data_IF_932146089855
#
_entry.id   IF_932146089855
#
_cell.length_a   1.000
_cell.length_b   1.000
_cell.length_c   1.000
_cell.angle_alpha   90.00
_cell.angle_beta   90.00
_cell.angle_gamma   90.00
#
_symmetry.space_group_name_H-M   'P 1'
#
loop_
_entity.id
_entity.type
_entity.pdbx_description
1 polymer ?
#
# COMPACT_ATOMS: atom_id res chain seq x y z
N UNK A 1 2.80 -13.57 10.03
CA UNK A 1 1.91 -12.55 10.17
C UNK A 1 2.30 -11.52 11.03
N UNK A 2 1.77 -10.28 10.40
CA UNK A 2 1.61 -9.20 11.61
C UNK A 2 0.21 -9.68 13.02
N UNK A 3 1.39 -9.17 14.30
CA UNK A 3 0.38 -9.36 15.44
C UNK A 3 -0.56 -8.32 15.90
N UNK A 4 -0.29 -7.31 15.59
CA UNK A 4 -1.77 -6.54 15.37
C UNK A 4 -2.79 -6.60 14.58
N UNK A 5 -2.24 -6.61 13.02
CA UNK A 5 -3.38 -6.24 11.90
C UNK A 5 -3.79 -7.44 11.07
N UNK A 6 -3.03 -8.76 11.67
CA UNK A 6 -3.21 -10.06 11.15
C UNK A 6 -3.35 -10.24 9.45
N UNK A 7 -2.38 -9.14 8.77
CA UNK A 7 -1.76 -9.64 7.77
C UNK A 7 -0.35 -9.34 7.79
N UNK A 8 0.45 -10.12 6.47
CA UNK A 8 1.41 -10.64 6.53
C UNK A 8 2.23 -9.52 7.02
N UNK A 9 3.49 -9.92 7.44
CA UNK A 9 4.64 -8.41 8.26
C UNK A 9 5.60 -8.67 7.23
N UNK A 10 6.37 -7.67 6.79
CA UNK A 10 7.38 -7.33 6.02
C UNK A 10 7.73 -8.23 5.94
N UNK A 11 8.65 -9.52 6.36
CA UNK A 11 9.37 -10.31 6.24
C UNK A 11 8.79 -11.20 5.60
N UNK A 12 7.47 -11.82 5.33
CA UNK A 12 6.64 -12.61 4.44
C UNK A 12 6.17 -11.84 3.32
N UNK A 13 5.93 -10.76 3.37
CA UNK A 13 5.62 -9.92 2.23
C UNK A 13 7.07 -9.69 1.53
N UNK A 14 7.96 -9.69 1.73
CA UNK A 14 9.48 -9.80 0.63
C UNK A 14 10.07 -11.33 0.03
N UNK A 15 9.14 -12.28 0.86
CA UNK A 15 9.23 -13.65 0.40
C UNK A 15 8.09 -13.56 -0.52
N UNK A 16 6.92 -13.16 -0.28
CA UNK A 16 6.15 -13.55 -1.29
C UNK A 16 6.18 -12.47 -2.31
N UNK A 17 6.64 -11.29 -2.42
CA UNK A 17 7.14 -10.59 -3.58
C UNK A 17 7.71 -11.01 -4.62
N UNK A 18 9.33 -11.90 -3.82
CA UNK A 18 10.22 -12.49 -4.70
C UNK A 18 8.76 -13.89 -5.58
N UNK A 19 8.43 -14.27 -4.84
CA UNK A 19 7.83 -15.50 -5.70
C UNK A 19 6.73 -15.09 -6.16
N UNK A 20 6.28 -13.73 -6.50
CA UNK A 20 5.58 -13.09 -7.31
C UNK A 20 6.10 -12.92 -8.26
N UNK A 21 6.97 -12.03 -8.13
CA UNK A 21 7.44 -11.67 -9.51
C UNK A 21 8.19 -12.78 -10.49
N UNK A 22 8.64 -13.75 -9.79
CA UNK A 22 9.14 -15.08 -10.15
C UNK A 22 8.04 -15.80 -10.92
N UNK A 23 6.96 -15.74 -10.90
CA UNK A 23 5.85 -16.23 -10.89
C UNK A 23 5.39 -15.74 -12.30
N UNK A 24 5.40 -13.83 -11.94
CA UNK A 24 4.84 -12.96 -13.38
C UNK A 24 5.79 -13.51 -14.38
N UNK A 25 7.43 -13.62 -14.25
CA UNK A 25 7.98 -13.81 -14.94
C UNK A 25 7.86 -14.57 -16.12
N UNK A 26 7.42 -15.89 -15.51
CA UNK A 26 7.76 -17.45 -15.74
C UNK A 26 6.29 -17.36 -16.94
N UNK A 27 5.39 -16.90 -16.71
CA UNK A 27 4.05 -16.75 -17.47
C UNK A 27 3.70 -15.80 -18.13
N UNK A 28 4.35 -14.63 -18.41
CA UNK A 28 4.69 -13.32 -18.96
C UNK A 28 3.26 -13.11 -18.64
N UNK A 29 3.43 -12.19 -17.46
CA UNK A 29 2.44 -12.02 -16.44
C UNK A 29 2.91 -10.67 -16.05
N UNK A 30 2.01 -9.52 -15.92
CA UNK A 30 1.88 -8.12 -14.98
C UNK A 30 1.59 -8.31 -13.57
N UNK A 31 2.47 -7.24 -12.94
CA UNK A 31 1.90 -7.44 -11.44
C UNK A 31 1.95 -6.16 -10.96
N UNK A 32 1.21 -5.30 -10.42
CA UNK A 32 1.34 -3.76 -9.82
C UNK A 32 1.50 -4.14 -8.34
N UNK A 33 2.42 -3.28 -7.90
CA UNK A 33 3.01 -3.25 -6.04
C UNK A 33 2.17 -2.00 -6.40
N UNK A 34 1.43 -1.68 -4.97
CA UNK A 34 0.94 -0.94 -3.89
C UNK A 34 1.92 -0.50 -2.75
N UNK A 35 2.49 0.81 -2.57
CA UNK A 35 3.36 1.10 -1.28
C UNK A 35 2.29 2.31 -0.64
N UNK A 36 2.11 2.13 0.57
CA UNK A 36 0.63 2.93 1.53
C UNK A 36 1.53 3.32 2.08
N UNK A 37 1.16 4.60 2.74
CA UNK A 37 1.66 5.13 4.51
C UNK A 37 0.44 6.28 4.99
N UNK A 38 -0.25 6.07 6.12
CA UNK A 38 -1.00 6.53 6.67
C UNK A 38 -0.45 8.12 6.28
N UNK A 39 -1.35 9.15 6.62
CA UNK A 39 -1.25 10.13 6.38
C UNK A 39 -0.95 11.03 7.94
N UNK A 40 -0.07 11.57 8.47
CA UNK A 40 -0.27 11.76 9.94
C UNK A 40 -0.42 11.59 10.76
N UNK A 41 0.27 9.89 10.60
CA UNK A 41 -0.45 9.32 11.64
C UNK A 41 0.39 9.10 13.12
N UNK A 42 1.26 9.69 12.67
CA UNK A 42 2.81 9.77 14.27
C UNK A 42 1.30 10.83 15.58
N UNK A 43 0.83 12.43 14.40
CA UNK A 43 -0.21 12.93 15.37
C UNK A 43 -1.42 12.24 15.64
N UNK A 44 -1.58 11.60 15.02
CA UNK A 44 -3.15 10.75 15.92
C UNK A 44 -2.33 10.33 16.91
N UNK A 45 -1.29 9.31 17.14
CA UNK A 45 -0.76 8.40 18.07
C UNK A 45 -0.53 9.72 19.39
N UNK A 46 0.12 10.51 18.93
CA UNK A 46 0.84 11.74 19.71
C UNK A 46 -0.81 12.67 20.66
N UNK A 47 -1.99 12.43 19.89
CA UNK A 47 -2.96 13.39 20.79
C UNK A 47 -3.75 12.17 21.17
N UNK A 48 -3.95 11.14 20.75
CA UNK A 48 -4.96 10.06 21.20
C UNK A 48 -4.48 8.86 21.93
N UNK A 49 -2.95 8.74 21.64
CA UNK A 49 -2.37 7.51 21.94
C UNK A 49 -2.24 6.10 21.40
N UNK A 50 -1.33 5.69 21.38
CA UNK A 50 -0.97 4.35 20.70
C UNK A 50 -1.84 3.08 20.83
N UNK A 51 -3.25 2.82 21.68
CA UNK A 51 -3.98 2.42 22.08
C UNK A 51 -5.37 2.66 20.78
N UNK A 52 -5.73 4.03 20.28
CA UNK A 52 -6.00 4.01 19.38
C UNK A 52 -5.72 4.05 18.20
N UNK A 53 -4.46 4.30 17.68
CA UNK A 53 -3.62 4.11 16.48
C UNK A 53 -3.78 2.51 16.36
N UNK A 54 -3.60 1.80 17.19
CA UNK A 54 -3.78 0.43 16.93
C UNK A 54 -4.71 -0.47 16.44
N UNK A 55 -6.50 0.42 17.07
CA UNK A 55 -7.07 0.40 16.55
C UNK A 55 -7.69 0.59 15.17
N UNK A 56 -6.95 2.07 14.98
CA UNK A 56 -7.02 2.44 13.31
C UNK A 56 -6.60 1.51 12.51
N UNK A 57 -5.02 1.23 12.72
CA UNK A 57 -3.99 0.20 11.84
C UNK A 57 -4.48 -1.25 11.37
N UNK A 58 -5.61 -1.74 12.36
CA UNK A 58 -6.71 -2.93 12.38
C UNK A 58 -7.71 -2.67 11.51
N UNK A 59 -8.71 -1.74 11.59
CA UNK A 59 -9.42 -1.13 10.61
C UNK A 59 -8.94 -0.81 9.23
N UNK A 60 -8.04 0.00 9.40
CA UNK A 60 -7.38 -0.15 7.68
C UNK A 60 -6.53 -1.30 7.12
N UNK A 61 -6.12 -2.08 7.85
CA UNK A 61 -6.18 -3.46 7.36
C UNK A 61 -7.51 -4.42 7.10
N UNK A 62 -8.07 -4.48 7.47
CA UNK A 62 -9.53 -4.72 6.59
C UNK A 62 -10.02 -4.05 5.61
N UNK A 63 -9.77 -2.85 5.64
CA UNK A 63 -10.58 -2.49 4.65
C UNK A 63 -9.66 -2.24 3.31
N UNK A 64 -8.36 -2.56 3.31
CA UNK A 64 -7.57 -3.19 2.64
C UNK A 64 -7.61 -4.91 2.13
N UNK A 65 -7.57 -5.29 3.16
CA UNK A 65 -8.10 -6.86 2.57
C UNK A 65 -9.84 -6.67 2.20
N UNK A 66 -10.78 -6.12 2.46
CA UNK A 66 -12.08 -6.28 1.75
C UNK A 66 -11.94 -5.75 0.31
N UNK A 67 -11.37 -5.02 -0.05
CA UNK A 67 -10.99 -4.32 -1.19
C UNK A 67 -10.03 -4.70 -2.66
N UNK A 68 -9.65 -6.29 -1.89
CA UNK A 68 -8.73 -6.44 -2.75
C UNK A 68 -9.55 -7.82 -3.21
N UNK A 69 -8.97 -8.80 -4.13
CA UNK A 69 -9.12 -9.79 -4.82
C UNK A 69 -8.29 -11.05 -3.87
N UNK A 70 -8.69 -12.40 -3.56
CA UNK A 70 -8.32 -13.67 -2.33
C UNK A 70 -7.32 -13.71 -2.74
N UNK A 71 -6.68 -13.68 -4.33
CA UNK A 71 -5.26 -13.75 -4.38
C UNK A 71 -4.00 -13.03 -4.68
N UNK A 72 -4.80 -11.76 -4.16
CA UNK A 72 -3.82 -10.61 -4.06
C UNK A 72 -3.18 -10.17 -2.27
N UNK A 73 -2.39 -10.09 -2.34
CA UNK A 73 -1.51 -9.77 -1.25
C UNK A 73 -1.46 -8.98 -0.69
N UNK A 74 -1.60 -8.22 0.51
CA UNK A 74 -1.23 -7.73 1.74
C UNK A 74 -0.46 -7.91 2.80
N UNK A 75 0.15 -6.80 3.18
CA UNK A 75 1.22 -7.05 4.12
C UNK A 75 1.29 -5.26 5.10
N UNK A 76 1.85 -5.68 6.41
CA UNK A 76 2.33 -4.41 6.82
C UNK A 76 3.39 -4.31 6.87
N UNK A 77 4.45 -3.41 6.26
CA UNK A 77 5.82 -3.10 5.34
C UNK A 77 6.58 -2.40 6.73
N UNK A 78 5.96 -1.27 7.72
CA UNK A 78 6.41 -0.45 8.88
C UNK A 78 5.51 -0.31 9.75
N UNK A 79 5.33 0.54 10.89
CA UNK A 79 4.70 1.04 11.80
C UNK A 79 3.40 1.69 11.22
N UNK A 80 3.25 2.53 10.64
CA UNK A 80 1.94 2.67 9.50
C UNK A 80 1.98 2.83 7.82
N UNK A 81 2.77 1.79 7.49
CA UNK A 81 3.05 1.32 5.70
C UNK A 81 2.33 0.23 5.99
N UNK A 82 1.76 0.21 4.63
CA UNK A 82 1.03 -0.67 4.40
C UNK A 82 1.33 -1.62 2.97
N UNK A 83 1.59 -2.62 2.44
CA UNK A 83 1.65 -3.16 0.67
C UNK A 83 0.69 -4.14 0.59
N UNK A 84 0.20 -3.94 -1.10
CA UNK A 84 -0.45 -4.76 -1.80
C UNK A 84 0.36 -4.92 -2.50
N UNK A 85 -0.40 -6.45 -2.73
CA UNK A 85 0.59 -6.89 -4.28
C UNK A 85 -0.55 -7.16 -5.16
N UNK A 86 -1.01 -6.78 -6.24
CA UNK A 86 -2.08 -6.89 -7.03
C UNK A 86 -1.56 -8.16 -7.96
N UNK A 87 -1.70 -9.29 -7.97
CA UNK A 87 -1.18 -10.60 -8.97
C UNK A 87 -2.17 -10.37 -10.64
N UNK A 88 -1.38 -10.48 -11.48
CA UNK A 88 -2.21 -10.44 -12.61
C UNK A 88 -2.43 -9.06 -13.01
N UNK A 89 -2.36 -7.83 -12.66
CA UNK A 89 -2.28 -6.01 -12.82
C UNK A 89 -1.39 -5.29 -13.29
N UNK A 90 -2.46 -4.80 -14.50
CA UNK A 90 -1.49 -3.35 -15.14
C UNK A 90 -1.70 -2.45 -14.25
N UNK A 91 -0.74 -0.76 -14.39
CA UNK A 91 -0.88 0.16 -13.43
C UNK A 91 -2.58 0.62 -13.71
N UNK A 92 -3.01 0.69 -15.03
CA UNK A 92 -4.07 1.11 -15.08
C UNK A 92 -5.73 0.46 -14.54
N UNK A 93 -5.31 -1.17 -14.41
CA UNK A 93 -6.33 -1.66 -13.77
C UNK A 93 -6.03 -1.98 -12.62
N UNK A 94 -5.21 -1.68 -11.86
CA UNK A 94 -4.63 -1.42 -10.30
C UNK A 94 -4.77 -0.14 -9.82
N UNK A 95 -5.18 0.93 -10.62
CA UNK A 95 -5.32 2.28 -10.38
C UNK A 95 -6.91 2.40 -9.35
N UNK A 96 -7.47 1.90 -9.89
CA UNK A 96 -9.13 1.64 -9.47
C UNK A 96 -9.26 1.03 -8.19
N UNK A 97 -8.21 0.23 -8.02
CA UNK A 97 -8.45 -0.61 -6.72
C UNK A 97 -7.61 0.29 -5.76
N UNK A 98 -6.26 1.29 -6.24
CA UNK A 98 -5.91 2.08 -4.94
C UNK A 98 -6.90 3.07 -4.83
N UNK A 99 -7.37 3.88 -5.67
CA UNK A 99 -8.10 4.58 -5.70
C UNK A 99 -9.34 4.14 -4.83
N UNK A 100 -10.17 3.76 -4.87
CA UNK A 100 -11.24 3.01 -3.93
C UNK A 100 -10.84 2.38 -2.22
N UNK A 101 -9.90 1.91 -2.15
CA UNK A 101 -8.71 1.67 -1.03
C UNK A 101 -8.87 3.39 -0.52
N UNK A 102 -7.81 4.08 -1.16
CA UNK A 102 -8.12 5.59 -0.78
C UNK A 102 -9.13 6.04 -0.25
N UNK A 103 -10.23 5.86 -1.26
CA UNK A 103 -11.32 6.70 -0.35
C UNK A 103 -12.14 6.15 0.53
N UNK A 104 -12.21 4.66 0.23
CA UNK A 104 -12.56 4.05 1.66
C UNK A 104 -11.95 4.62 3.25
N UNK A 105 -10.66 4.60 3.04
CA UNK A 105 -9.59 4.96 4.00
C UNK A 105 -10.16 6.65 4.84
N UNK A 106 -10.08 7.02 4.22
CA UNK A 106 -10.47 8.65 4.19
C UNK A 106 -11.93 9.16 4.18
N UNK A 107 -12.96 8.04 4.00
CA UNK A 107 -14.26 8.29 4.56
C UNK A 107 -14.92 7.68 5.35
N UNK A 108 -13.75 6.74 6.40
CA UNK A 108 -13.95 5.70 7.36
C UNK A 108 -14.52 6.54 8.72
N UNK A 109 -15.37 6.16 9.33
CA UNK A 109 -15.40 7.29 10.74
C UNK A 109 -14.95 6.03 11.43
N UNK A 110 -13.52 6.82 11.84
CA UNK A 110 -13.02 6.11 13.23
C UNK A 110 -13.25 6.58 14.17
N UNK A 111 -14.28 5.89 14.79
CA UNK A 111 -15.04 6.18 16.35
C UNK A 111 -14.37 4.69 17.14
N UNK A 112 -14.21 5.25 18.16
CA UNK A 112 -13.68 3.90 19.16
C UNK A 112 -13.60 4.90 20.85
N UNK A 113 -14.61 4.64 21.80
CA UNK A 113 -14.26 5.10 23.18
C UNK A 113 -14.48 6.65 22.98
N UNK A 114 -15.65 7.07 22.24
CA UNK A 114 -15.81 8.42 22.52
C UNK A 114 -14.89 9.35 21.59
N UNK A 115 -13.71 8.50 21.16
CA UNK A 115 -12.64 9.44 20.48
C UNK A 115 -12.95 9.68 18.93
N UNK A 116 -13.43 10.32 17.76
CA UNK A 116 -13.42 10.53 16.67
C UNK A 116 -12.45 11.35 15.85
N UNK A 117 -11.75 10.75 14.78
CA UNK A 117 -10.99 10.80 13.73
C UNK A 117 -11.07 10.68 12.62
N UNK A 118 -9.80 11.01 11.86
CA UNK A 118 -10.01 10.66 10.29
C UNK A 118 -8.13 10.52 10.35
N UNK A 119 -8.40 9.67 9.12
CA UNK A 119 -6.93 9.48 8.45
C UNK A 119 -7.40 9.36 6.58
N UNK A 120 -6.06 10.06 6.14
CA UNK A 120 -6.03 9.65 5.01
C UNK A 120 -4.13 8.99 4.43
N UNK A 121 -4.40 8.72 2.93
CA UNK A 121 -3.37 7.47 2.81
C UNK A 121 -2.70 7.77 1.45
N UNK A 122 -1.34 8.21 1.42
CA UNK A 122 -0.34 8.36 0.92
C UNK A 122 -0.16 7.34 -0.32
N UNK A 123 -0.58 6.88 -1.74
CA UNK A 123 0.23 5.47 -2.44
C UNK A 123 0.93 5.94 -3.50
N UNK A 124 1.74 5.05 -3.15
CA UNK A 124 2.89 4.98 -4.96
C UNK A 124 2.64 3.53 -5.31
N UNK A 125 2.65 3.39 -6.54
CA UNK A 125 2.20 2.67 -7.69
C UNK A 125 3.46 2.02 -8.25
N UNK A 126 3.94 1.12 -8.11
CA UNK A 126 4.89 0.45 -9.77
C UNK A 126 4.26 -0.77 -9.97
N UNK A 127 4.71 -1.29 -11.52
CA UNK A 127 4.76 -2.46 -12.05
C UNK A 127 5.68 -3.17 -12.57
N UNK A 128 5.42 -4.65 -12.45
CA UNK A 128 6.31 -5.63 -13.13
C UNK A 128 5.97 -5.82 -14.45
N UNK A 129 6.52 -6.24 -15.44
CA UNK A 129 8.01 -5.57 -15.59
C UNK A 129 8.36 -4.30 -16.05
N UNK A 130 7.19 -3.38 -16.13
CA UNK A 130 7.10 -2.04 -17.25
C UNK A 130 8.23 -1.40 -16.23
N UNK A 131 7.94 -0.99 -14.81
CA UNK A 131 9.33 -0.23 -14.45
C UNK A 131 10.40 -0.29 -13.58
N UNK A 132 10.15 -1.78 -13.37
CA UNK A 132 11.49 -2.70 -13.06
C UNK A 132 11.22 -4.00 -13.19
N UNK A 133 12.55 -4.95 -13.32
CA UNK A 133 12.99 -6.18 -13.40
C UNK A 133 13.14 -7.19 -12.44
N UNK A 134 12.85 -6.53 -10.73
CA UNK A 134 13.24 -7.25 -10.07
C UNK A 134 12.18 -7.21 -8.86
N UNK A 135 11.71 -7.71 -7.94
CA UNK A 135 11.39 -7.29 -6.42
C UNK A 135 11.56 -5.91 -5.30
N UNK A 136 13.22 -6.05 -5.57
CA UNK A 136 13.98 -4.94 -4.64
C UNK A 136 13.47 -3.38 -5.64
N UNK A 137 13.95 -3.33 -6.56
CA UNK A 137 13.83 -2.12 -7.66
C UNK A 137 12.74 -2.03 -7.46
N UNK A 138 11.37 -3.30 -7.92
CA UNK A 138 9.87 -2.71 -7.97
C UNK A 138 9.29 -1.76 -6.41
N UNK A 139 9.88 -2.12 -4.95
CA UNK A 139 9.73 -1.91 -3.98
C UNK A 139 9.92 -0.12 -4.07
N UNK A 140 11.42 0.33 -4.39
CA UNK A 140 11.86 0.89 -4.45
C UNK A 140 11.22 2.65 -5.48
N UNK A 141 10.81 2.49 -6.87
CA UNK A 141 10.17 2.93 -7.65
C UNK A 141 8.68 3.07 -6.82
N UNK A 142 8.10 1.59 -6.21
CA UNK A 142 6.60 2.28 -5.58
C UNK A 142 6.72 3.22 -4.30
N UNK A 143 8.00 3.28 -3.87
CA UNK A 143 8.26 3.91 -2.83
C UNK A 143 8.33 5.70 -2.92
N UNK A 144 9.25 5.71 -4.15
CA UNK A 144 9.58 7.18 -4.56
C UNK A 144 8.27 7.48 -4.93
N UNK A 145 7.23 6.87 -5.66
CA UNK A 145 6.01 7.17 -5.99
C UNK A 145 5.50 7.46 -4.78
N UNK A 146 5.70 6.73 -4.08
CA UNK A 146 4.27 7.46 -2.97
C UNK A 146 5.03 8.46 -1.95
N UNK A 147 6.27 8.36 -2.09
CA UNK A 147 7.03 9.92 -1.51
C UNK A 147 6.41 11.06 -2.12
N UNK A 148 6.62 11.02 -3.83
CA UNK A 148 5.77 11.90 -4.04
C UNK A 148 4.16 12.23 -4.15
N UNK A 149 3.61 11.36 -3.69
CA UNK A 149 2.39 11.38 -3.05
C UNK A 149 2.05 12.28 -2.19
N UNK A 150 2.48 11.71 -0.99
CA UNK A 150 3.06 12.80 0.39
C UNK A 150 3.35 14.04 0.08
N UNK A 151 4.31 14.81 -0.96
CA UNK A 151 4.79 15.69 -1.30
C UNK A 151 3.89 16.98 -2.05
N UNK A 152 3.18 15.66 -3.16
CA UNK A 152 1.88 16.37 -3.76
C UNK A 152 0.84 16.57 -2.62
N UNK A 153 0.87 16.87 -1.52
CA UNK A 153 -0.35 17.00 -0.94
C UNK A 153 -1.28 16.06 -0.04
N UNK A 154 -0.49 14.71 0.03
CA UNK A 154 -1.18 13.62 0.36
C UNK A 154 -2.25 13.24 0.01
N UNK A 155 -3.04 12.42 0.59
CA UNK A 155 -4.61 11.74 0.35
C UNK A 155 -4.74 11.37 -1.06
N UNK A 156 -3.19 10.89 -2.20
CA UNK A 156 -3.58 10.72 -3.13
C UNK A 156 -3.11 9.44 -3.93
N UNK A 157 -3.07 8.86 -4.87
CA UNK A 157 -1.99 7.94 -5.65
C UNK A 157 -1.62 8.57 -6.31
N UNK A 158 -0.32 7.99 -6.52
CA UNK A 158 0.91 8.74 -7.40
C UNK A 158 1.72 7.41 -8.61
N UNK A 159 1.24 7.25 -9.71
CA UNK A 159 2.24 6.35 -10.49
C UNK A 159 3.76 6.63 -10.82
N UNK A 160 4.29 5.35 -10.15
CA UNK A 160 5.61 5.83 -11.16
C UNK A 160 6.11 5.51 -12.39
N UNK A 161 6.24 6.99 -13.31
CA UNK A 161 6.80 6.51 -14.38
C UNK A 161 7.71 6.93 -14.86
N UNK A 162 8.64 5.74 -15.18
CA UNK A 162 9.99 5.85 -15.87
C UNK A 162 10.52 7.64 -16.40
N UNK A 163 11.83 8.05 -15.32
CA UNK A 163 12.03 8.99 -16.19
C UNK A 163 12.09 8.87 -18.09
N UNK A 164 11.20 9.37 -18.61
CA UNK A 164 12.12 9.17 -19.95
C UNK A 164 13.40 9.58 -20.36
N UNK A 165 14.06 8.71 -20.90
CA UNK A 165 15.46 8.16 -21.05
C UNK A 165 15.90 9.60 -22.38
N UNK A 166 16.55 10.12 -22.08
CA UNK A 166 16.63 11.33 -23.18
C UNK A 166 17.17 10.74 -24.03
N UNK A 167 17.16 10.73 -25.48
CA UNK A 167 17.64 9.59 -26.30
C UNK A 167 18.69 10.53 -26.88
#
# INVERSE_FOLDING_TARGET
>A
MDGLTGVLNHRAFKEKLFEEVYRARRYDHSLTLMMMDLDDFKKINDTHGHLYGDYMLRIVADIIKNNIRMVDIVARYGGEEFTVILANAEKEAAMGTAQRIRQKIAEYPFEQDGIRASVTVSIGMASFPEDSHDGISLIQVADDAMYKAKRAGKNRVEIYHKPNGGS
#
